data_IF_361324571443
#
_entry.id   IF_361324571443
#
_cell.length_a   1.000
_cell.length_b   1.000
_cell.length_c   1.000
_cell.angle_alpha   90.00
_cell.angle_beta   90.00
_cell.angle_gamma   90.00
#
_symmetry.space_group_name_H-M   'P 1'
#
loop_
_entity.id
_entity.type
_entity.pdbx_description
1 polymer ?
#
# COMPACT_ATOMS: atom_id res chain seq x y z
N UNK A 1 12.09 16.59 -23.37
CA UNK A 1 10.96 16.39 -24.04
C UNK A 1 9.54 16.04 -23.16
N UNK A 2 9.34 15.20 -22.66
CA UNK A 2 8.04 14.43 -22.07
C UNK A 2 7.44 16.17 -21.00
N UNK A 3 8.29 16.24 -19.84
CA UNK A 3 7.49 17.57 -19.06
C UNK A 3 6.86 18.62 -20.11
N UNK A 4 7.13 18.62 -20.96
CA UNK A 4 6.72 20.02 -21.59
C UNK A 4 5.23 19.70 -22.72
N UNK A 5 5.12 18.39 -22.93
CA UNK A 5 3.68 17.78 -23.22
C UNK A 5 3.01 17.88 -22.25
N UNK A 6 3.38 17.48 -21.05
CA UNK A 6 2.75 16.90 -19.64
C UNK A 6 2.26 18.56 -19.22
N UNK A 7 3.01 19.24 -19.32
CA UNK A 7 2.30 20.86 -18.82
C UNK A 7 1.54 21.55 -19.75
N UNK A 8 1.60 21.45 -20.97
CA UNK A 8 0.51 21.75 -21.85
C UNK A 8 -0.96 21.14 -21.53
N UNK A 9 -0.80 19.29 -21.47
CA UNK A 9 -1.95 18.53 -20.89
C UNK A 9 -2.89 18.75 -20.23
N UNK A 10 -2.30 19.46 -18.86
CA UNK A 10 -2.64 19.59 -17.72
C UNK A 10 -2.52 21.13 -17.18
N UNK A 11 -2.60 22.12 -17.91
CA UNK A 11 -2.83 23.55 -17.63
C UNK A 11 -4.57 23.53 -16.96
N UNK A 12 -4.77 24.47 -15.98
CA UNK A 12 -5.85 24.67 -15.50
C UNK A 12 -6.61 23.36 -14.86
N UNK A 13 -5.90 22.29 -14.81
CA UNK A 13 -6.28 20.94 -14.21
C UNK A 13 -5.79 20.98 -12.48
N UNK A 14 -6.67 19.96 -12.14
CA UNK A 14 -6.04 19.82 -10.75
C UNK A 14 -5.82 17.80 -10.97
N UNK A 15 -3.96 17.63 -10.61
CA UNK A 15 -3.85 16.29 -11.06
C UNK A 15 -3.47 15.90 -9.46
N UNK A 16 -3.53 14.65 -9.25
CA UNK A 16 -3.22 13.79 -8.56
C UNK A 16 -2.20 12.79 -9.35
N UNK A 17 -0.67 13.14 -8.83
CA UNK A 17 0.56 12.44 -9.23
C UNK A 17 0.41 10.89 -8.49
N UNK A 18 0.78 9.76 -8.79
CA UNK A 18 1.30 8.66 -7.89
C UNK A 18 2.62 7.72 -8.29
N UNK A 19 3.45 8.09 -7.25
CA UNK A 19 4.75 7.36 -7.92
C UNK A 19 5.01 6.43 -6.90
N UNK A 20 4.25 4.99 -7.48
CA UNK A 20 4.54 3.52 -6.56
C UNK A 20 5.79 3.27 -7.09
N UNK A 21 5.94 2.56 -5.81
CA UNK A 21 7.61 1.63 -5.54
C UNK A 21 8.63 2.50 -5.48
N UNK A 22 8.76 3.67 -5.20
CA UNK A 22 10.39 4.50 -5.37
C UNK A 22 11.27 3.71 -4.87
N UNK A 23 12.64 3.39 -5.50
CA UNK A 23 13.57 2.93 -4.83
C UNK A 23 15.10 3.28 -4.56
N UNK A 24 14.93 4.57 -5.66
CA UNK A 24 15.99 5.77 -5.91
C UNK A 24 16.69 5.94 -4.82
N UNK A 25 17.81 5.88 -4.25
CA UNK A 25 18.45 6.49 -3.29
C UNK A 25 19.49 7.39 -3.30
N UNK A 26 19.82 7.84 -4.98
CA UNK A 26 20.97 9.26 -5.05
C UNK A 26 20.03 9.96 -4.41
N UNK A 27 20.30 11.19 -3.58
CA UNK A 27 19.79 12.38 -3.67
C UNK A 27 19.84 13.51 -4.08
N UNK A 28 20.09 13.42 -4.94
CA UNK A 28 20.34 14.43 -5.97
C UNK A 28 19.34 14.00 -7.06
N UNK A 29 19.30 12.83 -6.91
CA UNK A 29 18.31 12.13 -8.57
C UNK A 29 16.97 12.47 -7.44
N UNK A 30 16.54 11.96 -6.41
CA UNK A 30 15.21 12.20 -5.80
C UNK A 30 14.98 14.42 -5.82
N UNK A 31 15.61 14.76 -5.57
CA UNK A 31 16.09 16.64 -5.45
C UNK A 31 15.33 17.17 -6.64
N UNK A 32 15.78 15.96 -7.74
CA UNK A 32 15.51 16.61 -9.26
C UNK A 32 13.95 16.19 -9.86
N UNK A 33 13.64 15.09 -8.83
CA UNK A 33 11.97 14.91 -9.11
C UNK A 33 11.02 15.93 -9.01
N UNK A 34 11.32 16.95 -7.65
CA UNK A 34 9.99 17.45 -7.31
C UNK A 34 9.84 18.67 -8.45
N UNK A 35 11.72 19.20 -8.49
CA UNK A 35 10.89 20.64 -10.16
C UNK A 35 10.43 19.68 -11.38
N UNK A 36 10.71 18.54 -11.59
CA UNK A 36 9.84 17.74 -12.48
C UNK A 36 8.34 17.22 -12.45
N UNK A 37 8.09 17.43 -11.31
CA UNK A 37 6.49 17.80 -10.91
C UNK A 37 5.63 18.65 -10.82
N UNK A 38 6.13 19.96 -10.71
CA UNK A 38 5.63 21.42 -11.08
C UNK A 38 5.42 21.87 -12.23
N UNK A 39 3.92 21.83 -12.53
CA UNK A 39 3.45 21.85 -13.76
C UNK A 39 3.43 23.44 -14.07
N UNK A 40 3.48 24.29 -13.34
CA UNK A 40 3.24 25.68 -13.27
C UNK A 40 2.09 26.43 -12.63
N UNK A 41 1.97 27.64 -12.45
CA UNK A 41 0.75 28.76 -11.85
C UNK A 41 -0.36 28.46 -11.63
N UNK A 42 -1.07 27.65 -13.20
CA UNK A 42 -2.28 27.24 -13.38
C UNK A 42 -2.66 25.87 -13.15
N UNK A 43 -1.49 25.34 -12.18
CA UNK A 43 -2.22 23.75 -12.12
C UNK A 43 -1.86 23.57 -10.70
N UNK A 44 -3.19 23.09 -9.66
CA UNK A 44 -3.12 22.48 -8.92
C UNK A 44 -2.50 21.28 -8.80
N UNK A 45 -1.36 20.74 -8.16
CA UNK A 45 -0.63 19.14 -8.64
C UNK A 45 -0.60 18.82 -7.03
N UNK A 46 -1.33 17.72 -6.67
CA UNK A 46 -0.73 16.61 -5.30
C UNK A 46 0.03 15.42 -5.90
N UNK A 47 1.01 15.15 -5.05
CA UNK A 47 1.78 14.27 -5.07
C UNK A 47 2.00 13.07 -4.20
N UNK A 48 1.70 11.77 -4.29
CA UNK A 48 2.06 10.67 -3.20
C UNK A 48 2.43 9.71 -4.08
N UNK A 49 3.71 9.97 -2.73
CA UNK A 49 5.23 8.65 -3.14
C UNK A 49 4.67 7.80 -2.39
N UNK A 50 4.84 6.12 -2.56
CA UNK A 50 5.25 5.08 -1.81
C UNK A 50 6.13 4.38 -2.11
N UNK A 51 7.22 3.92 -0.95
CA UNK A 51 8.42 3.10 -0.79
C UNK A 51 8.18 2.71 0.71
N UNK A 52 9.56 1.57 0.00
CA UNK A 52 9.94 0.62 1.52
C UNK A 52 10.92 1.17 2.04
N UNK A 53 11.76 2.46 2.18
CA UNK A 53 12.57 2.97 2.73
C UNK A 53 12.25 4.37 3.31
N UNK A 54 12.63 4.50 4.08
CA UNK A 54 12.09 5.40 5.32
C UNK A 54 13.12 6.94 5.16
N UNK A 55 14.24 6.26 4.47
CA UNK A 55 15.41 7.71 4.03
C UNK A 55 14.92 8.13 2.90
N UNK A 56 14.90 7.35 1.65
CA UNK A 56 13.73 7.75 0.75
C UNK A 56 12.58 8.93 1.36
N UNK A 57 11.85 8.40 1.75
CA UNK A 57 10.47 8.79 2.08
C UNK A 57 10.89 10.54 2.78
N UNK A 58 11.75 10.82 3.65
CA UNK A 58 12.40 11.68 4.35
C UNK A 58 13.25 12.60 3.01
N UNK A 59 13.54 11.85 2.00
CA UNK A 59 14.31 12.79 1.35
C UNK A 59 13.62 13.27 0.23
N UNK A 60 12.55 12.63 0.10
CA UNK A 60 11.63 13.29 -1.21
C UNK A 60 10.32 14.05 -0.52
N UNK A 61 10.06 13.84 0.49
CA UNK A 61 9.21 14.76 1.12
C UNK A 61 9.22 15.65 2.33
N UNK A 62 9.29 16.72 1.52
CA UNK A 62 9.87 18.01 2.42
C UNK A 62 8.63 18.83 2.70
N UNK A 63 7.41 18.94 2.31
CA UNK A 63 6.24 19.96 2.43
C UNK A 63 5.54 18.94 3.37
N UNK A 64 5.49 17.83 3.81
CA UNK A 64 4.70 16.98 4.81
C UNK A 64 5.48 15.78 5.40
N UNK A 65 5.17 15.59 6.23
CA UNK A 65 5.93 14.51 7.41
C UNK A 65 5.78 13.49 6.39
N UNK A 66 6.19 12.10 6.13
CA UNK A 66 6.01 10.72 5.70
C UNK A 66 5.47 10.05 6.19
N UNK A 67 4.08 9.56 5.87
CA UNK A 67 3.26 8.24 6.83
C UNK A 67 3.65 7.45 6.85
N UNK A 68 3.78 6.94 7.90
CA UNK A 68 4.84 5.27 8.12
C UNK A 68 3.52 4.68 8.26
N UNK A 69 2.93 3.32 6.87
CA UNK A 69 1.87 2.76 7.33
C UNK A 69 2.20 1.74 8.53
N UNK A 70 1.09 1.42 9.46
CA UNK A 70 1.50 0.57 10.41
C UNK A 70 0.75 -0.36 9.77
N UNK A 71 1.17 -2.04 10.81
CA UNK A 71 0.94 -3.00 10.65
C UNK A 71 -0.64 -3.36 10.52
N UNK A 72 -1.50 -4.65 10.00
CA UNK A 72 -2.43 -5.04 11.14
C UNK A 72 -2.68 -5.52 12.20
N UNK A 73 -3.62 -4.97 12.92
CA UNK A 73 -3.97 -5.97 14.16
C UNK A 73 -4.28 -7.46 13.52
N UNK A 74 -3.93 -8.20 14.52
CA UNK A 74 -4.41 -9.81 14.73
C UNK A 74 -5.79 -10.14 14.13
N UNK A 75 -6.81 -9.52 14.85
CA UNK A 75 -8.27 -9.13 14.05
C UNK A 75 -8.68 -8.90 12.82
N UNK A 76 -7.91 -7.77 12.28
CA UNK A 76 -8.02 -7.34 11.11
C UNK A 76 -7.49 -8.35 10.13
N UNK A 77 -6.20 -9.23 10.38
CA UNK A 77 -5.73 -9.75 9.55
C UNK A 77 -6.80 -10.94 9.57
N UNK A 78 -7.14 -12.02 10.85
CA UNK A 78 -8.53 -12.66 10.73
C UNK A 78 -9.24 -12.19 9.79
N UNK A 79 -10.16 -11.08 9.64
CA UNK A 79 -11.39 -10.40 9.14
C UNK A 79 -10.83 -10.69 7.79
N UNK A 80 -9.60 -10.64 7.07
CA UNK A 80 -8.89 -10.95 5.35
C UNK A 80 -9.56 -12.83 5.36
N UNK A 81 -9.06 -13.02 6.66
CA UNK A 81 -8.70 -14.80 6.22
C UNK A 81 -9.93 -14.89 6.10
N UNK A 82 -10.96 -14.17 6.96
CA UNK A 82 -12.30 -15.13 6.71
C UNK A 82 -13.45 -14.59 5.88
N UNK A 83 -12.85 -13.38 4.97
CA UNK A 83 -13.06 -13.36 3.31
C UNK A 83 -12.87 -14.23 2.58
N UNK A 84 -11.49 -14.70 2.91
CA UNK A 84 -10.92 -15.29 1.69
C UNK A 84 -10.98 -17.10 1.48
N UNK A 85 -11.43 -17.35 2.67
CA UNK A 85 -12.30 -18.64 2.93
C UNK A 85 -13.69 -19.11 3.04
N UNK A 86 -14.19 -17.63 2.74
CA UNK A 86 -15.94 -17.48 2.88
C UNK A 86 -16.31 -18.61 4.07
N UNK A 87 -15.63 -18.06 5.12
CA UNK A 87 -15.74 -18.57 6.55
C UNK A 87 -17.61 -19.18 7.21
N UNK A 88 -18.38 -17.92 6.57
CA UNK A 88 -19.68 -18.00 6.96
C UNK A 88 -20.40 -19.13 6.74
N UNK A 89 -19.69 -19.66 5.72
CA UNK A 89 -20.60 -20.78 5.21
C UNK A 89 -19.66 -22.34 5.55
N UNK A 90 -18.65 -22.33 6.50
CA UNK A 90 -17.69 -23.23 6.46
C UNK A 90 -18.66 -24.46 7.16
N UNK A 91 -18.77 -25.73 7.03
CA UNK A 91 -19.25 -26.16 7.69
C UNK A 91 -18.63 -26.47 9.19
N UNK A 92 -17.22 -26.63 9.78
CA UNK A 92 -16.54 -27.16 10.83
C UNK A 92 -15.86 -25.06 11.40
N UNK A 93 -17.31 -24.47 11.27
CA UNK A 93 -16.88 -23.26 11.58
C UNK A 93 -16.01 -22.81 13.17
N UNK A 94 -16.92 -23.50 13.75
CA UNK A 94 -16.28 -23.27 15.72
C UNK A 94 -15.09 -23.89 15.61
N UNK A 95 -14.88 -24.99 15.10
CA UNK A 95 -13.44 -25.96 15.61
C UNK A 95 -11.90 -24.81 14.45
N UNK A 96 -12.72 -24.53 13.40
CA UNK A 96 -11.99 -23.53 12.53
C UNK A 96 -11.64 -22.32 13.15
N UNK A 97 -12.48 -21.88 13.91
CA UNK A 97 -12.02 -20.37 14.27
C UNK A 97 -11.00 -20.45 15.52
N UNK A 98 -10.16 -21.20 16.43
CA UNK A 98 -9.20 -21.22 17.23
C UNK A 98 -8.27 -20.82 16.30
N UNK A 99 -7.51 -22.01 15.04
CA UNK A 99 -6.96 -22.06 14.00
C UNK A 99 -6.49 -21.20 13.03
N UNK A 100 -7.98 -20.01 12.47
CA UNK A 100 -7.85 -19.11 12.11
C UNK A 100 -7.08 -17.84 12.79
N UNK A 101 -7.49 -17.97 14.10
CA UNK A 101 -7.04 -16.68 15.05
C UNK A 101 -5.76 -17.03 14.97
N UNK A 102 -5.09 -18.47 15.72
CA UNK A 102 -3.30 -18.29 15.54
C UNK A 102 -2.85 -18.60 14.24
N UNK A 103 -3.34 -18.66 13.11
CA UNK A 103 -3.22 -18.15 11.41
C UNK A 103 -2.66 -16.72 11.37
N UNK A 104 -3.78 -16.20 12.07
CA UNK A 104 -3.65 -14.87 11.44
C UNK A 104 -2.72 -14.09 12.74
N UNK A 105 -2.65 -14.18 14.09
CA UNK A 105 -1.45 -13.85 14.76
C UNK A 105 -0.15 -13.93 14.41
N UNK A 106 0.10 -15.70 13.68
CA UNK A 106 1.12 -15.44 12.57
C UNK A 106 1.44 -15.10 11.31
N UNK A 107 0.36 -14.06 10.57
CA UNK A 107 0.42 -13.04 9.79
C UNK A 107 1.48 -11.70 10.34
N UNK A 108 1.39 -11.92 11.28
CA UNK A 108 2.42 -10.78 11.95
C UNK A 108 1.92 -9.22 11.30
N UNK A 109 0.40 -8.61 11.33
CA UNK A 109 0.20 -8.19 10.51
C UNK A 109 0.15 -7.50 9.28
N UNK A 110 0.93 -8.70 8.20
CA UNK A 110 0.96 -8.56 6.93
C UNK A 110 -0.45 -8.91 6.04
N UNK A 111 -1.27 -7.74 5.68
CA UNK A 111 -2.33 -7.98 5.08
C UNK A 111 -1.88 -9.07 4.04
N UNK A 112 -0.77 -8.67 3.05
CA UNK A 112 -0.87 -9.85 1.82
C UNK A 112 -0.30 -11.39 2.67
N UNK A 113 0.39 -11.91 4.01
CA UNK A 113 0.37 -13.04 4.30
C UNK A 113 -1.15 -13.32 4.78
N UNK A 114 -1.86 -12.57 5.43
CA UNK A 114 -3.30 -13.27 5.66
C UNK A 114 -4.11 -13.42 4.23
N UNK A 115 -3.79 -13.01 3.46
CA UNK A 115 -4.72 -12.86 2.07
C UNK A 115 -4.14 -14.14 1.39
N UNK A 116 -2.71 -14.49 1.00
CA UNK A 116 -2.50 -15.36 0.72
C UNK A 116 -2.98 -16.72 1.63
N UNK A 117 -2.60 -16.86 2.68
CA UNK A 117 -3.02 -18.03 3.78
C UNK A 117 -4.72 -18.63 3.81
N UNK A 118 -5.12 -17.10 3.89
CA UNK A 118 -6.98 -17.09 3.79
C UNK A 118 -7.25 -17.98 2.10
N UNK A 119 -6.18 -17.53 1.12
CA UNK A 119 -6.79 -18.61 -0.37
C UNK A 119 -6.40 -19.86 -0.04
N UNK A 120 -4.77 -20.24 -0.05
CA UNK A 120 -4.26 -21.56 0.53
C UNK A 120 -5.64 -22.57 1.66
N UNK A 121 -6.26 -22.06 2.61
CA UNK A 121 -7.04 -22.27 3.00
C UNK A 121 -8.42 -22.75 2.45
N UNK A 122 -8.83 -22.33 1.44
CA UNK A 122 -9.69 -22.15 0.96
C UNK A 122 -10.31 -23.17 0.40
N UNK A 123 -11.35 -24.36 0.38
CA UNK A 123 -11.60 -25.47 0.60
C UNK A 123 -11.22 -26.48 1.29
N UNK A 124 -10.51 -26.62 2.12
CA UNK A 124 -9.81 -27.19 3.46
C UNK A 124 -11.09 -27.36 4.14
N UNK A 125 -10.93 -28.78 4.90
CA UNK A 125 -11.68 -29.60 5.61
C UNK A 125 -10.76 -29.77 7.19
N UNK A 126 -11.61 -29.85 8.21
CA UNK A 126 -11.23 -29.87 9.55
C UNK A 126 -11.46 -31.63 9.81
N UNK A 127 -9.78 -32.21 9.38
CA UNK A 127 -9.61 -33.60 9.47
C UNK A 127 -8.70 -33.36 10.94
#
# INVERSE_FOLDING_TARGET
MTHNKLRVLLVDKKVLIVLDDVWEKNPDTLKSVKPMLRLGVACTVTVIVTTRDEAIAREICHTIEPYKLETLTDKNCWKIIKQKTAFKYRVYKKQLKHTGREIATKCGGVALAAQSLGYALNGKTFD
#
